data_IF_823917782179
#
_entry.id   IF_823917782179
#
_cell.length_a   1.000
_cell.length_b   1.000
_cell.length_c   1.000
_cell.angle_alpha   90.00
_cell.angle_beta   90.00
_cell.angle_gamma   90.00
#
_symmetry.space_group_name_H-M   'P 1'
#
loop_
_entity.id
_entity.type
_entity.pdbx_description
1 polymer ?
#
# COMPACT_ATOMS: atom_id res chain seq x y z
N UNK A 1 78.53 -14.73 15.21
CA UNK A 1 78.90 -15.36 14.20
C UNK A 1 78.16 -15.02 13.24
N UNK A 2 79.26 -14.99 11.94
CA UNK A 2 79.50 -15.06 10.77
C UNK A 2 77.98 -14.85 9.90
N UNK A 3 77.90 -13.94 9.20
CA UNK A 3 78.73 -13.24 7.66
C UNK A 3 79.15 -15.00 7.09
N UNK A 4 78.45 -14.98 5.67
CA UNK A 4 79.13 -14.59 4.57
C UNK A 4 77.75 -14.56 3.45
N UNK A 5 77.65 -13.53 2.75
CA UNK A 5 77.43 -13.65 1.27
C UNK A 5 77.27 -14.86 0.24
N UNK A 6 76.15 -14.62 -0.44
CA UNK A 6 76.10 -14.03 -1.95
C UNK A 6 75.05 -13.84 -2.69
N UNK A 7 75.39 -12.49 -3.35
CA UNK A 7 74.42 -11.76 -4.17
C UNK A 7 74.37 -12.56 -5.61
N UNK A 8 73.23 -12.50 -6.39
CA UNK A 8 73.06 -11.44 -7.61
C UNK A 8 71.56 -10.53 -7.92
N UNK A 9 71.34 -10.08 -9.13
CA UNK A 9 72.46 -8.91 -9.54
C UNK A 9 71.24 -8.26 -10.33
N UNK A 10 71.85 -6.89 -10.04
CA UNK A 10 71.09 -5.14 -11.04
C UNK A 10 70.67 -5.59 -12.45
N UNK A 11 69.64 -6.20 -13.04
CA UNK A 11 69.35 -5.49 -14.25
C UNK A 11 67.75 -5.00 -13.78
N UNK A 12 67.76 -3.09 -14.43
CA UNK A 12 68.00 -2.88 -15.12
C UNK A 12 66.53 -3.21 -16.19
N UNK A 13 65.35 -2.07 -16.11
CA UNK A 13 64.47 -2.19 -16.50
C UNK A 13 63.52 -0.83 -16.49
N UNK A 14 64.55 0.25 -16.95
CA UNK A 14 63.21 1.18 -17.09
C UNK A 14 61.94 0.70 -17.77
N UNK A 15 60.59 0.64 -17.51
CA UNK A 15 59.50 1.42 -17.94
C UNK A 15 58.54 1.93 -17.52
N UNK A 16 58.20 2.83 -17.07
CA UNK A 16 56.52 3.83 -17.16
C UNK A 16 55.74 2.66 -17.89
N UNK A 17 54.76 2.32 -17.11
CA UNK A 17 53.59 1.51 -17.34
C UNK A 17 52.05 2.03 -16.49
N UNK A 18 51.13 3.03 -16.98
CA UNK A 18 50.07 3.33 -17.14
C UNK A 18 49.49 3.14 -16.08
N UNK A 19 49.40 4.36 -15.22
CA UNK A 19 47.94 4.91 -14.36
C UNK A 19 46.73 4.86 -15.18
N UNK A 20 46.17 3.31 -15.50
CA UNK A 20 45.03 3.06 -16.34
C UNK A 20 44.16 2.69 -15.33
N UNK A 21 44.90 2.06 -14.04
CA UNK A 21 43.72 1.04 -12.94
C UNK A 21 42.37 1.68 -12.25
N UNK A 22 43.04 3.01 -12.56
CA UNK A 22 41.83 4.11 -11.16
C UNK A 22 40.50 4.25 -12.29
N UNK A 23 40.16 3.83 -13.68
CA UNK A 23 39.38 4.55 -14.34
C UNK A 23 38.18 3.45 -14.46
N UNK A 24 38.44 2.45 -14.05
CA UNK A 24 37.59 1.11 -14.03
C UNK A 24 36.31 1.49 -13.01
N UNK A 25 36.52 1.73 -12.00
CA UNK A 25 35.93 1.28 -10.56
C UNK A 25 34.73 1.93 -10.33
N UNK A 26 34.21 2.92 -11.70
CA UNK A 26 33.55 3.81 -11.43
C UNK A 26 31.94 3.55 -11.77
N UNK A 27 31.89 2.44 -12.58
CA UNK A 27 30.47 2.36 -13.29
C UNK A 27 29.53 0.77 -12.75
N UNK A 28 29.97 0.53 -11.23
CA UNK A 28 29.45 -0.24 -11.05
C UNK A 28 28.30 -0.14 -10.19
N UNK A 29 27.82 0.89 -10.09
CA UNK A 29 26.48 1.54 -9.22
C UNK A 29 25.41 1.14 -10.00
N UNK A 30 25.15 0.12 -10.99
CA UNK A 30 23.45 0.56 -11.68
C UNK A 30 22.79 0.06 -10.53
N UNK A 31 21.95 1.37 -9.87
CA UNK A 31 21.12 1.15 -8.69
C UNK A 31 19.75 -0.10 -9.06
N UNK A 32 19.67 -0.97 -8.58
CA UNK A 32 18.75 -2.12 -8.96
C UNK A 32 17.76 -1.46 -8.52
N UNK A 33 16.64 -0.61 -9.47
CA UNK A 33 15.22 -0.13 -9.04
C UNK A 33 14.27 -1.28 -9.00
N UNK A 34 13.87 -2.01 -8.21
CA UNK A 34 13.02 -2.71 -7.69
C UNK A 34 11.93 -2.10 -7.05
N UNK A 35 11.15 -2.33 -8.05
CA UNK A 35 9.66 -2.08 -8.09
C UNK A 35 9.01 -2.44 -6.87
N UNK A 36 8.73 -2.15 -5.81
CA UNK A 36 8.10 -2.83 -4.17
C UNK A 36 6.80 -2.76 -4.92
N UNK A 37 6.33 -3.84 -5.42
CA UNK A 37 4.87 -4.46 -5.17
C UNK A 37 4.59 -4.41 -3.71
N UNK A 38 3.59 -3.57 -3.15
CA UNK A 38 3.36 -3.61 -2.18
C UNK A 38 2.23 -4.93 -1.81
N UNK A 39 2.51 -6.41 -1.63
CA UNK A 39 1.28 -7.30 -1.65
C UNK A 39 0.45 -7.32 -0.37
N UNK A 40 -0.59 -6.36 -0.92
CA UNK A 40 -1.35 -5.58 0.63
C UNK A 40 -2.32 -5.44 -0.22
N UNK A 41 -2.31 -4.94 -1.20
CA UNK A 41 -3.89 -3.75 -1.80
C UNK A 41 -3.70 -4.38 -3.33
N UNK A 42 -3.91 -5.48 -4.13
CA UNK A 42 -3.81 -5.57 -5.36
C UNK A 42 -4.44 -4.90 -6.37
N UNK A 43 -4.79 -3.38 -6.35
CA UNK A 43 -5.28 -2.72 -7.59
C UNK A 43 -7.01 -2.47 -7.09
N UNK A 44 -7.58 -2.13 -5.83
CA UNK A 44 -8.47 -1.86 -5.51
C UNK A 44 -8.78 -0.38 -5.91
N UNK A 45 -9.93 -0.15 -6.37
CA UNK A 45 -10.30 1.38 -6.85
C UNK A 45 -11.66 1.42 -6.68
N UNK A 46 -12.02 2.89 -6.24
CA UNK A 46 -13.28 3.41 -5.67
C UNK A 46 -14.23 3.15 -6.67
N UNK A 47 -14.14 3.23 -8.08
CA UNK A 47 -15.13 2.99 -8.80
C UNK A 47 -15.28 1.62 -9.26
N UNK A 48 -14.98 0.67 -9.05
CA UNK A 48 -15.00 -0.32 -9.47
C UNK A 48 -15.54 -1.50 -7.81
N UNK A 49 -14.92 -1.14 -7.11
CA UNK A 49 -14.85 -1.70 -5.33
C UNK A 49 -15.64 -1.30 -4.94
N UNK A 50 -15.22 -0.11 -4.61
CA UNK A 50 -16.09 0.57 -3.07
C UNK A 50 -18.03 0.66 -3.55
N UNK A 51 -17.41 1.75 -5.00
CA UNK A 51 -18.67 2.23 -5.53
C UNK A 51 -20.33 1.46 -5.21
N UNK A 52 -19.85 0.54 -5.58
CA UNK A 52 -21.08 -0.81 -6.05
C UNK A 52 -21.59 -0.94 -4.59
N UNK A 53 -20.82 -1.53 -3.51
CA UNK A 53 -21.35 -1.44 -2.59
C UNK A 53 -22.07 -0.20 -1.43
N UNK A 54 -21.65 1.09 -1.68
CA UNK A 54 -22.16 2.18 -1.40
C UNK A 54 -23.50 2.92 -1.55
N UNK A 55 -23.46 2.30 -3.28
CA UNK A 55 -24.61 2.47 -4.00
C UNK A 55 -26.04 1.20 -3.65
N UNK A 56 -25.40 -0.03 -3.39
CA UNK A 56 -26.20 -0.92 -2.56
C UNK A 56 -26.84 -0.70 -1.54
N UNK A 57 -25.76 -0.24 -0.14
CA UNK A 57 -25.74 -0.56 0.86
C UNK A 57 -25.80 1.00 1.93
N UNK A 58 -25.41 2.37 1.22
CA UNK A 58 -25.24 3.71 2.05
C UNK A 58 -26.28 4.43 1.08
N UNK A 59 -25.89 4.57 -0.18
CA UNK A 59 -27.03 5.51 -0.87
C UNK A 59 -28.40 6.03 -0.38
N UNK A 60 -28.61 5.22 0.11
CA UNK A 60 -30.49 5.64 0.26
C UNK A 60 -30.42 6.71 1.44
N UNK A 61 -29.70 6.70 1.98
CA UNK A 61 -29.61 7.26 3.25
C UNK A 61 -28.31 8.46 3.20
N UNK A 62 -27.40 8.22 2.60
CA UNK A 62 -26.24 9.15 2.33
C UNK A 62 -26.47 9.53 1.13
N UNK A 63 -27.70 10.54 0.70
CA UNK A 63 -27.37 11.19 -0.47
C UNK A 63 -28.01 12.39 -0.22
N UNK A 64 -27.60 14.03 -0.78
CA UNK A 64 -28.39 14.99 -0.74
C UNK A 64 -29.91 15.36 -0.37
N UNK A 65 -30.16 15.58 0.46
CA UNK A 65 -31.58 15.67 0.97
C UNK A 65 -31.96 14.55 1.66
N UNK A 66 -31.50 13.66 2.09
CA UNK A 66 -31.66 12.25 3.35
C UNK A 66 -30.90 12.20 4.43
N UNK A 67 -31.57 11.86 5.31
CA UNK A 67 -31.44 11.45 6.31
C UNK A 67 -29.93 11.83 7.13
N UNK A 68 -29.04 11.12 5.97
CA UNK A 68 -27.51 11.15 6.56
C UNK A 68 -27.00 12.48 6.61
N UNK A 69 -25.71 13.13 6.93
CA UNK A 69 -25.32 14.49 6.92
C UNK A 69 -24.60 14.47 6.06
N UNK A 70 -24.15 13.63 5.03
CA UNK A 70 -22.98 13.47 4.24
C UNK A 70 -23.17 12.44 2.93
N UNK A 71 -23.01 12.96 1.59
CA UNK A 71 -23.38 12.59 0.55
C UNK A 71 -21.97 11.40 0.16
N UNK A 72 -22.07 10.15 -0.47
CA UNK A 72 -21.30 8.89 -0.39
C UNK A 72 -21.51 8.89 -2.08
N UNK A 73 -22.32 9.43 -2.49
CA UNK A 73 -22.20 9.45 -4.09
C UNK A 73 -21.10 9.41 -5.16
N UNK A 74 -20.36 10.47 -4.98
CA UNK A 74 -18.89 10.93 -5.97
C UNK A 74 -18.04 10.67 -4.97
N UNK A 75 -16.87 10.13 -5.17
CA UNK A 75 -15.47 9.92 -5.04
C UNK A 75 -14.48 11.48 -3.88
N UNK A 76 -15.13 12.52 -4.95
CA UNK A 76 -15.13 13.39 -4.35
C UNK A 76 -15.83 14.02 -2.48
N UNK A 77 -16.78 13.54 -2.50
CA UNK A 77 -17.50 13.29 -1.65
C UNK A 77 -17.07 12.39 -0.45
N UNK A 78 -16.93 11.79 -0.87
CA UNK A 78 -16.50 10.21 0.10
C UNK A 78 -15.12 10.55 0.54
N UNK A 79 -14.22 10.31 -0.37
CA UNK A 79 -13.05 11.06 0.54
C UNK A 79 -12.50 11.62 1.70
N UNK A 80 -13.18 12.76 1.69
CA UNK A 80 -13.47 13.76 2.74
C UNK A 80 -14.11 12.76 4.08
N UNK A 81 -14.46 11.61 3.89
CA UNK A 81 -15.03 11.53 5.04
C UNK A 81 -14.34 9.56 5.28
N UNK A 82 -13.31 9.49 4.19
CA UNK A 82 -12.90 7.96 4.15
C UNK A 82 -12.49 7.45 5.17
N UNK A 83 -11.97 8.49 6.50
CA UNK A 83 -10.91 7.83 7.64
C UNK A 83 -12.81 7.67 8.90
N UNK A 84 -13.77 8.37 8.75
CA UNK A 84 -14.57 8.02 9.84
C UNK A 84 -15.42 6.91 8.99
N UNK A 85 -15.97 6.89 7.71
CA UNK A 85 -16.72 5.46 6.78
C UNK A 85 -15.53 4.43 7.17
N UNK A 86 -14.08 4.48 7.05
CA UNK A 86 -13.52 2.92 7.92
C UNK A 86 -14.08 2.36 9.23
N UNK A 87 -13.33 3.61 10.38
CA UNK A 87 -14.12 3.31 11.60
C UNK A 87 -15.32 2.75 11.83
N UNK A 88 -16.44 3.53 11.00
CA UNK A 88 -17.70 3.06 11.25
C UNK A 88 -18.10 1.53 10.92
N UNK A 89 -17.51 1.47 9.26
CA UNK A 89 -17.91 0.12 9.24
C UNK A 89 -17.31 -0.78 9.57
N UNK A 90 -15.76 -0.88 10.02
CA UNK A 90 -15.13 -1.45 11.08
C UNK A 90 -15.56 -1.71 12.33
N UNK A 91 -16.38 -1.24 12.87
CA UNK A 91 -16.86 -1.05 14.39
C UNK A 91 -18.63 -1.53 14.00
N UNK A 92 -18.76 -1.60 12.51
CA UNK A 92 -20.27 -2.27 12.18
C UNK A 92 -21.24 -1.05 12.81
N UNK A 93 -21.33 0.18 13.24
CA UNK A 93 -22.12 0.85 13.03
C UNK A 93 -22.69 1.25 12.01
N UNK A 94 -22.59 1.18 10.84
CA UNK A 94 -22.51 1.44 9.96
C UNK A 94 -22.36 0.37 8.60
N UNK A 95 -23.28 -0.17 7.81
CA UNK A 95 -24.70 -0.38 8.68
C UNK A 95 -24.61 -1.57 9.65
N UNK A 96 -25.46 -1.18 10.68
CA UNK A 96 -26.49 -0.63 10.81
C UNK A 96 -27.11 0.34 11.69
N UNK A 97 -27.42 1.08 10.87
CA UNK A 97 -28.09 2.15 12.21
C UNK A 97 -29.53 1.84 12.76
N UNK A 98 -28.94 1.92 14.59
CA UNK A 98 -30.24 1.65 15.43
C UNK A 98 -30.31 0.12 15.83
N UNK A 99 -29.52 -1.32 14.84
CA UNK A 99 -29.57 -2.41 15.06
C UNK A 99 -28.42 -3.31 15.61
N UNK A 100 -28.69 -3.80 16.85
CA UNK A 100 -27.86 -4.21 17.51
C UNK A 100 -27.64 -5.95 16.83
N UNK A 101 -27.09 -6.42 16.16
CA UNK A 101 -26.71 -7.59 15.50
C UNK A 101 -26.07 -9.11 16.53
N UNK A 102 -26.19 -8.20 17.59
CA UNK A 102 -25.65 -9.32 19.16
C UNK A 102 -27.29 -9.32 19.34
N UNK A 103 -28.66 -8.85 19.32
CA UNK A 103 -29.37 -9.15 20.37
C UNK A 103 -30.73 -9.30 19.47
N UNK A 104 -31.48 -10.58 19.57
CA UNK A 104 -32.78 -10.50 19.15
C UNK A 104 -33.01 -10.82 17.49
N UNK A 105 -33.49 -10.52 16.37
CA UNK A 105 -33.78 -10.82 15.19
C UNK A 105 -32.47 -10.71 14.39
N UNK A 106 -31.68 -11.45 13.90
CA UNK A 106 -30.70 -11.12 13.15
C UNK A 106 -31.02 -10.63 11.05
N UNK A 107 -31.99 -12.02 11.01
CA UNK A 107 -32.75 -11.51 9.67
C UNK A 107 -33.71 -10.45 9.38
N UNK A 108 -33.16 -9.59 8.77
CA UNK A 108 -34.44 -8.45 8.40
C UNK A 108 -34.38 -8.08 7.15
N UNK A 109 -36.22 -8.59 6.36
CA UNK A 109 -35.96 -8.44 5.21
C UNK A 109 -35.45 -7.77 4.29
N UNK A 110 -35.37 -6.48 4.80
CA UNK A 110 -34.57 -5.06 3.99
C UNK A 110 -33.25 -4.72 4.46
N UNK A 111 -32.17 -5.55 5.42
CA UNK A 111 -30.88 -5.13 5.97
C UNK A 111 -29.94 -5.12 4.61
N UNK A 112 -29.15 -4.31 5.13
CA UNK A 112 -28.42 -3.39 4.34
C UNK A 112 -26.70 -3.27 5.18
N UNK A 113 -26.66 -4.92 6.43
CA UNK A 113 -25.52 -5.13 6.82
C UNK A 113 -24.31 -5.49 5.17
N UNK A 114 -23.43 -5.18 5.79
CA UNK A 114 -22.25 -5.66 5.02
C UNK A 114 -21.88 -6.86 5.20
N UNK A 115 -21.77 -7.87 4.31
CA UNK A 115 -20.71 -8.82 4.23
C UNK A 115 -18.96 -8.81 4.95
N UNK A 116 -18.51 -9.79 5.68
CA UNK A 116 -17.02 -9.58 5.63
C UNK A 116 -15.93 -8.99 4.81
N UNK A 117 -16.20 -9.59 3.55
CA UNK A 117 -15.79 -9.26 2.23
C UNK A 117 -15.70 -7.69 2.10
N UNK A 118 -17.26 -7.16 2.00
CA UNK A 118 -17.55 -6.04 1.87
C UNK A 118 -16.51 -5.05 2.70
N UNK A 119 -16.83 -5.33 3.73
CA UNK A 119 -16.61 -4.81 5.18
C UNK A 119 -14.41 -4.52 5.27
N UNK A 120 -13.71 -5.58 4.27
CA UNK A 120 -12.53 -5.49 4.09
C UNK A 120 -12.24 -4.53 2.76
N UNK A 121 -13.03 -4.36 1.99
CA UNK A 121 -13.49 -3.64 1.14
C UNK A 121 -12.81 -2.33 1.23
N UNK A 122 -13.82 -1.91 2.24
CA UNK A 122 -13.96 -0.13 2.85
C UNK A 122 -12.74 -0.09 3.45
N UNK A 123 -12.62 -1.30 4.23
CA UNK A 123 -11.76 -1.04 5.68
C UNK A 123 -9.92 -1.10 4.99
N UNK A 124 -9.94 -1.79 3.95
CA UNK A 124 -8.54 -2.00 3.33
C UNK A 124 -7.72 0.07 3.37
#
# INVERSE_FOLDING_TARGET
MNIVLWMPRSAGGRRLATGVAAAVALLATQGQLTAQVTEGESGLTFSRDVAPIFQQNCQECHQPGSIAPMSLITYQEVRRWAARIRERVADRIMPPWHVNPYLGIQDFKNSRALSEAQIATITA
#
